data_IF_901570208376
#
_entry.id   IF_901570208376
#
_cell.length_a   1.000
_cell.length_b   1.000
_cell.length_c   1.000
_cell.angle_alpha   90.00
_cell.angle_beta   90.00
_cell.angle_gamma   90.00
#
_symmetry.space_group_name_H-M   'P 1'
#
loop_
_entity.id
_entity.type
_entity.pdbx_description
1 polymer ?
#
# COMPACT_ATOMS: atom_id res chain seq x y z
N UNK A 1 -55.23 -16.56 9.87
CA UNK A 1 -56.43 -16.02 11.05
C UNK A 1 -57.11 -17.40 12.23
N UNK A 2 -56.82 -16.96 13.48
CA UNK A 2 -57.47 -16.37 14.17
C UNK A 2 -56.54 -15.29 14.73
N UNK A 3 -57.19 -13.88 15.35
CA UNK A 3 -56.22 -12.61 16.25
C UNK A 3 -56.74 -13.24 17.78
N UNK A 4 -55.79 -12.96 18.65
CA UNK A 4 -56.23 -12.08 20.14
C UNK A 4 -55.08 -11.81 20.71
N UNK A 5 -54.52 -10.49 20.27
CA UNK A 5 -55.15 -9.18 21.35
C UNK A 5 -54.73 -9.35 22.95
N UNK A 6 -53.52 -8.06 23.04
CA UNK A 6 -53.49 -7.12 24.71
C UNK A 6 -52.57 -8.34 25.30
N UNK A 7 -51.48 -7.98 26.11
CA UNK A 7 -51.50 -6.36 26.98
C UNK A 7 -49.87 -5.88 26.73
N UNK A 8 -50.32 -4.85 26.87
CA UNK A 8 -48.72 -3.56 27.20
C UNK A 8 -48.11 -4.29 28.28
N UNK A 9 -47.14 -4.00 28.81
CA UNK A 9 -46.50 -3.87 30.08
C UNK A 9 -45.70 -2.80 30.14
N UNK A 10 -46.09 -1.82 30.56
CA UNK A 10 -45.06 -0.61 30.50
C UNK A 10 -44.32 -0.69 31.73
N UNK A 11 -43.33 -0.94 31.92
CA UNK A 11 -42.13 -0.99 33.32
C UNK A 11 -41.01 -0.01 33.36
N UNK A 12 -42.23 1.09 33.95
CA UNK A 12 -40.89 2.22 34.44
C UNK A 12 -40.01 1.71 35.31
N UNK A 13 -38.66 2.07 34.81
CA UNK A 13 -37.46 1.87 35.96
C UNK A 13 -37.73 3.53 36.43
N UNK A 14 -37.82 3.51 37.45
CA UNK A 14 -36.88 4.66 38.19
C UNK A 14 -35.58 5.43 38.47
N UNK A 15 -35.78 5.86 37.46
CA UNK A 15 -34.46 6.97 37.32
C UNK A 15 -34.09 7.45 39.30
N UNK A 16 -32.98 6.83 39.92
CA UNK A 16 -32.78 7.40 40.88
C UNK A 16 -31.53 8.42 40.86
N UNK A 17 -31.52 9.38 41.06
CA UNK A 17 -30.21 10.71 40.79
C UNK A 17 -29.40 10.36 41.89
N UNK A 18 -27.73 9.87 41.79
CA UNK A 18 -27.17 10.33 42.46
C UNK A 18 -26.02 11.18 42.36
N UNK A 19 -25.82 11.91 42.55
CA UNK A 19 -24.47 13.29 42.23
C UNK A 19 -23.15 12.93 42.57
N UNK A 20 -22.50 12.26 41.32
CA UNK A 20 -20.58 12.53 42.05
C UNK A 20 -19.69 13.62 41.73
N UNK A 21 -19.75 14.45 42.02
CA UNK A 21 -18.65 15.29 41.52
C UNK A 21 -17.30 15.64 41.02
N UNK A 22 -16.39 16.05 39.95
CA UNK A 22 -15.54 15.42 39.96
C UNK A 22 -14.48 16.39 40.75
N UNK A 23 -13.52 15.55 41.13
CA UNK A 23 -12.53 16.16 42.12
C UNK A 23 -11.18 16.08 41.25
N UNK A 24 -10.96 17.62 41.23
CA UNK A 24 -9.61 18.82 40.62
C UNK A 24 -8.20 18.24 41.20
N UNK A 25 -7.38 17.85 40.50
CA UNK A 25 -5.88 17.52 41.35
C UNK A 25 -5.30 19.10 40.90
N UNK A 26 -5.41 19.59 42.33
CA UNK A 26 -4.60 20.95 41.75
C UNK A 26 -2.81 20.36 41.93
N UNK A 27 -2.17 21.25 41.17
CA UNK A 27 -0.65 21.56 41.26
C UNK A 27 -0.38 22.15 42.27
N UNK A 28 0.19 22.44 42.90
CA UNK A 28 1.25 23.35 43.95
C UNK A 28 2.51 23.75 43.59
N UNK A 29 2.47 25.16 43.28
CA UNK A 29 3.64 25.94 42.98
C UNK A 29 4.94 25.91 44.34
N UNK A 30 5.95 25.56 44.01
CA UNK A 30 7.00 25.81 45.25
C UNK A 30 7.93 26.49 44.54
N UNK A 31 7.99 27.74 45.83
CA UNK A 31 8.87 28.60 45.94
C UNK A 31 10.16 28.60 46.44
N UNK A 32 11.38 29.38 45.76
CA UNK A 32 12.90 28.70 45.95
C UNK A 32 13.70 29.54 45.57
N UNK A 33 14.01 30.84 46.02
CA UNK A 33 14.52 31.78 45.66
C UNK A 33 15.98 32.08 46.38
N UNK A 34 17.15 32.27 45.96
CA UNK A 34 18.09 32.55 46.02
C UNK A 34 19.68 33.02 45.24
N UNK A 35 20.39 33.66 45.06
CA UNK A 35 20.34 34.97 44.73
C UNK A 35 21.15 35.26 43.63
N UNK A 36 20.91 36.50 42.67
CA UNK A 36 21.57 36.88 41.63
C UNK A 36 23.08 37.78 41.90
N UNK A 37 24.43 37.43 41.53
CA UNK A 37 25.20 38.77 41.46
C UNK A 37 25.95 38.63 39.86
N UNK A 38 26.60 39.77 39.67
CA UNK A 38 26.85 39.73 38.15
C UNK A 38 28.57 39.70 37.60
N UNK A 39 28.68 38.79 36.57
CA UNK A 39 29.97 38.69 36.05
C UNK A 39 29.84 39.24 34.34
N UNK A 40 29.97 39.67 34.28
CA UNK A 40 30.68 40.79 32.90
C UNK A 40 30.88 39.58 31.31
N UNK A 41 30.53 40.48 30.43
CA UNK A 41 30.36 39.96 29.03
C UNK A 41 31.89 40.03 28.46
N UNK A 42 33.00 39.30 28.31
CA UNK A 42 33.94 39.38 27.49
C UNK A 42 33.64 38.51 26.39
N UNK A 43 33.79 39.76 25.03
CA UNK A 43 33.77 38.77 23.73
C UNK A 43 35.00 38.05 23.54
N UNK A 44 34.38 36.83 22.66
CA UNK A 44 35.36 35.86 22.43
C UNK A 44 35.33 35.94 20.93
N UNK A 45 36.41 35.99 20.23
CA UNK A 45 36.44 35.54 18.52
C UNK A 45 36.40 34.62 18.09
N UNK A 46 36.31 34.13 16.68
CA UNK A 46 35.71 32.89 16.25
C UNK A 46 36.85 31.91 16.00
N UNK A 47 37.52 30.91 16.91
CA UNK A 47 38.27 30.13 16.87
C UNK A 47 38.01 28.97 15.76
N UNK A 48 38.69 28.98 14.54
CA UNK A 48 39.02 27.79 13.56
C UNK A 48 39.06 26.59 13.99
N UNK A 49 38.05 25.48 14.08
CA UNK A 49 38.54 24.38 14.41
C UNK A 49 38.33 23.43 13.28
N UNK A 50 39.28 22.66 13.03
CA UNK A 50 39.06 21.54 11.77
C UNK A 50 38.30 20.74 11.34
N UNK A 51 38.10 20.05 10.24
CA UNK A 51 37.48 19.35 9.32
C UNK A 51 37.90 17.97 10.16
N UNK A 52 37.14 17.40 11.24
CA UNK A 52 37.47 15.66 11.20
C UNK A 52 36.36 15.50 10.65
N UNK A 53 36.31 14.90 8.93
CA UNK A 53 35.02 14.24 8.35
C UNK A 53 34.75 12.62 9.11
N UNK A 54 33.55 12.76 9.44
CA UNK A 54 33.26 11.50 10.22
C UNK A 54 32.92 10.64 8.35
N UNK A 55 33.66 9.25 8.40
CA UNK A 55 32.79 8.79 7.26
C UNK A 55 31.24 9.13 7.07
N UNK A 56 30.60 9.09 6.08
CA UNK A 56 29.45 9.37 5.60
C UNK A 56 29.02 8.15 5.67
N UNK A 57 28.21 7.40 6.73
CA UNK A 57 27.75 6.15 6.35
C UNK A 57 27.42 5.82 5.18
N UNK A 58 28.18 5.02 4.44
CA UNK A 58 27.49 4.64 3.09
C UNK A 58 26.21 3.97 4.02
N UNK A 59 25.25 3.82 2.83
CA UNK A 59 23.79 3.15 3.14
C UNK A 59 24.28 1.87 2.86
N UNK A 60 24.16 1.30 4.09
CA UNK A 60 24.02 -0.54 3.67
C UNK A 60 23.98 -0.68 2.49
N UNK A 61 24.76 -1.19 1.75
CA UNK A 61 24.26 -2.25 0.60
C UNK A 61 23.01 -3.74 1.44
N UNK A 62 21.74 -3.47 1.04
CA UNK A 62 20.59 -4.70 1.43
C UNK A 62 21.47 -6.08 1.12
N UNK A 63 22.28 -6.81 1.26
CA UNK A 63 22.71 -7.96 0.78
C UNK A 63 21.26 -9.07 0.46
N UNK A 64 21.49 -10.49 -0.77
CA UNK A 64 20.63 -11.10 -0.98
C UNK A 64 19.88 -11.88 0.83
N UNK A 65 18.81 -11.94 1.36
CA UNK A 65 18.12 -12.70 2.22
C UNK A 65 18.22 -13.88 2.08
N UNK A 66 18.83 -14.73 1.17
CA UNK A 66 18.80 -16.13 1.12
C UNK A 66 20.19 -16.31 0.15
N UNK A 67 20.68 -17.76 -0.15
CA UNK A 67 21.35 -18.03 -1.22
C UNK A 67 20.70 -19.23 -1.65
N UNK A 68 20.47 -19.20 -3.69
CA UNK A 68 19.94 -19.74 -3.98
C UNK A 68 21.28 -21.32 -4.51
N UNK A 69 20.98 -22.29 -4.44
CA UNK A 69 21.64 -23.19 -5.05
C UNK A 69 21.78 -22.97 -7.13
N UNK A 70 22.55 -23.38 -8.04
CA UNK A 70 22.23 -23.52 -9.36
C UNK A 70 20.72 -24.21 -9.58
N UNK A 71 20.73 -25.52 -8.81
CA UNK A 71 19.18 -26.46 -8.91
C UNK A 71 18.46 -25.25 -8.93
N UNK A 72 17.93 -24.87 -7.66
CA UNK A 72 17.48 -23.80 -7.15
C UNK A 72 16.95 -22.43 -8.27
N UNK A 73 18.24 -21.91 -8.52
CA UNK A 73 17.99 -20.95 -9.44
C UNK A 73 17.20 -21.06 -10.61
N UNK A 74 17.97 -22.26 -11.12
CA UNK A 74 17.46 -22.56 -12.52
C UNK A 74 15.92 -23.18 -12.57
N UNK A 75 15.73 -23.40 -11.27
CA UNK A 75 13.83 -23.61 -11.25
C UNK A 75 13.49 -22.69 -11.19
N UNK A 76 13.70 -21.18 -10.00
CA UNK A 76 12.92 -20.22 -10.09
C UNK A 76 12.96 -19.55 -11.71
N UNK A 77 14.40 -19.73 -12.53
CA UNK A 77 14.32 -18.70 -13.88
C UNK A 77 13.02 -19.52 -14.42
N UNK A 78 12.92 -20.90 -14.43
CA UNK A 78 11.80 -21.87 -15.24
C UNK A 78 10.34 -21.45 -15.26
N UNK A 79 10.44 -20.75 -14.24
CA UNK A 79 9.00 -20.77 -13.26
C UNK A 79 8.73 -19.03 -14.20
N UNK A 80 10.01 -18.43 -13.83
CA UNK A 80 9.28 -16.68 -13.64
C UNK A 80 9.16 -16.95 -15.59
N UNK A 81 9.97 -17.89 -16.12
CA UNK A 81 9.92 -17.78 -17.69
C UNK A 81 8.69 -17.85 -18.22
N UNK A 82 7.53 -19.16 -17.52
CA UNK A 82 6.66 -19.98 -17.95
C UNK A 82 5.43 -18.82 -17.40
N UNK A 83 6.34 -17.77 -16.55
CA UNK A 83 4.82 -16.92 -16.02
C UNK A 83 4.59 -15.71 -16.76
N UNK A 84 5.92 -15.09 -17.35
CA UNK A 84 6.06 -14.15 -17.98
C UNK A 84 5.26 -14.76 -19.58
N UNK A 85 5.75 -15.82 -20.62
CA UNK A 85 5.44 -16.50 -21.20
C UNK A 85 3.44 -16.78 -21.30
N UNK A 86 2.51 -16.96 -19.61
CA UNK A 86 1.53 -17.10 -19.96
C UNK A 86 1.15 -15.49 -19.67
N UNK A 87 1.55 -14.72 -18.89
CA UNK A 87 0.89 -13.28 -19.16
C UNK A 87 1.32 -12.64 -19.91
N UNK A 88 1.74 -12.62 -21.01
CA UNK A 88 1.98 -12.15 -22.19
C UNK A 88 1.17 -11.76 -23.28
N UNK A 89 0.04 -13.01 -22.71
CA UNK A 89 -1.23 -13.28 -24.01
C UNK A 89 -2.32 -12.98 -23.15
N UNK A 90 -2.24 -12.30 -22.12
CA UNK A 90 -2.96 -11.67 -21.15
C UNK A 90 -3.43 -10.16 -22.26
N UNK A 91 -4.66 -10.44 -22.65
CA UNK A 91 -4.96 -8.49 -23.10
C UNK A 91 -6.19 -8.24 -22.50
N UNK A 92 -6.91 -9.01 -21.84
CA UNK A 92 -7.82 -8.35 -20.86
C UNK A 92 -7.66 -9.42 -19.78
N UNK A 93 -8.19 -8.96 -18.98
CA UNK A 93 -8.73 -9.43 -17.00
C UNK A 93 -9.43 -9.04 -16.33
N UNK A 94 -10.11 -9.81 -15.55
CA UNK A 94 -11.16 -9.32 -14.48
C UNK A 94 -11.14 -10.81 -13.55
N UNK A 95 -11.28 -10.12 -12.34
CA UNK A 95 -11.51 -10.73 -11.18
C UNK A 95 -11.96 -10.11 -10.24
N UNK A 96 -12.87 -11.40 -9.19
CA UNK A 96 -13.36 -10.92 -7.89
C UNK A 96 -12.05 -10.95 -6.30
N UNK A 97 -11.79 -10.14 -6.02
CA UNK A 97 -10.88 -10.31 -4.76
C UNK A 97 -11.20 -10.28 -3.22
N UNK A 98 -10.69 -11.01 -2.75
CA UNK A 98 -10.48 -11.07 -1.46
C UNK A 98 -9.56 -9.87 -0.49
N UNK A 99 -9.42 -9.22 -0.15
CA UNK A 99 -8.21 -8.55 1.44
C UNK A 99 -8.13 -8.40 2.26
N UNK A 100 -7.19 -9.61 2.84
CA UNK A 100 -7.12 -9.69 4.43
C UNK A 100 -6.08 -9.19 4.93
N UNK A 101 -6.09 -8.04 6.18
CA UNK A 101 -5.26 -7.09 6.37
C UNK A 101 -5.50 -7.70 7.81
N UNK A 102 -4.01 -8.00 8.23
CA UNK A 102 -3.48 -8.38 9.62
C UNK A 102 -2.56 -7.71 10.44
N UNK A 103 -3.07 -7.22 11.63
CA UNK A 103 -2.15 -6.51 12.86
C UNK A 103 -1.78 -7.06 13.68
N UNK A 104 -0.33 -7.85 13.94
CA UNK A 104 -0.64 -8.95 15.46
C UNK A 104 -0.47 -7.62 16.24
N UNK A 105 -0.27 -6.24 16.35
CA UNK A 105 0.42 -5.35 17.60
C UNK A 105 -1.11 -4.88 17.97
N UNK A 106 -2.12 -4.59 17.32
CA UNK A 106 -3.29 -3.65 17.53
C UNK A 106 -4.60 -4.30 16.56
N UNK A 107 -3.84 -5.59 16.15
CA UNK A 107 -5.20 -6.57 15.57
C UNK A 107 -5.78 -6.96 16.44
N UNK A 108 -6.33 -8.22 15.76
CA UNK A 108 -7.09 -9.41 17.10
C UNK A 108 -6.03 -10.42 17.22
N UNK A 109 -4.70 -10.27 16.66
CA UNK A 109 -4.09 -11.45 16.49
C UNK A 109 -2.99 -11.86 15.42
N UNK A 110 -2.02 -12.16 15.14
CA UNK A 110 -1.01 -12.59 13.80
C UNK A 110 -2.09 -13.38 13.38
N UNK A 111 -2.59 -14.42 13.73
CA UNK A 111 -3.53 -15.09 12.16
C UNK A 111 -5.08 -14.61 11.94
N UNK A 112 -5.74 -13.50 13.11
CA UNK A 112 -7.13 -13.30 12.73
C UNK A 112 -6.70 -11.67 11.83
N UNK A 113 -7.47 -11.72 10.46
CA UNK A 113 -7.57 -10.60 10.14
C UNK A 113 -8.68 -9.80 10.51
N UNK A 114 -7.77 -8.64 11.25
CA UNK A 114 -8.50 -7.10 11.30
C UNK A 114 -9.26 -6.78 10.30
N UNK A 115 -8.98 -6.59 9.11
CA UNK A 115 -10.22 -6.00 8.15
C UNK A 115 -10.35 -6.97 6.60
N UNK A 116 -11.34 -7.28 6.33
CA UNK A 116 -11.54 -8.47 5.03
C UNK A 116 -12.19 -7.33 4.25
N UNK A 117 -11.76 -7.40 3.11
CA UNK A 117 -12.27 -6.37 1.96
C UNK A 117 -12.46 -7.57 0.89
N UNK A 118 -13.88 -6.95 0.03
CA UNK A 118 -14.22 -7.98 -1.39
C UNK A 118 -14.25 -6.76 -2.43
N UNK A 119 -13.65 -7.01 -3.41
CA UNK A 119 -13.61 -6.13 -4.75
C UNK A 119 -13.51 -6.47 -5.87
N UNK A 120 -13.41 -5.50 -7.08
CA UNK A 120 -12.92 -6.27 -7.92
C UNK A 120 -12.10 -5.38 -8.65
N UNK A 121 -11.38 -6.43 -9.48
CA UNK A 121 -9.90 -5.82 -10.52
C UNK A 121 -9.76 -6.14 -11.80
N UNK A 122 -9.77 -5.15 -12.78
CA UNK A 122 -9.92 -5.44 -14.37
C UNK A 122 -8.35 -4.87 -14.45
N UNK A 123 -7.98 -5.44 -15.65
CA UNK A 123 -6.88 -5.14 -16.70
C UNK A 123 -7.26 -5.10 -18.04
N UNK A 124 -6.91 -4.13 -18.82
CA UNK A 124 -6.83 -4.07 -20.37
C UNK A 124 -5.36 -3.94 -20.83
N UNK A 125 -4.78 -4.28 -21.65
CA UNK A 125 -3.42 -4.07 -22.42
C UNK A 125 -3.89 -2.49 -23.22
N UNK A 126 -2.80 -2.44 -23.68
CA UNK A 126 -1.95 -1.98 -22.87
C UNK A 126 -2.27 -0.82 -21.75
N UNK A 127 -1.90 -1.18 -20.16
CA UNK A 127 -1.82 -0.05 -19.31
C UNK A 127 -3.37 0.35 -19.13
N UNK A 128 -3.87 -0.64 -18.85
CA UNK A 128 -5.46 -0.09 -18.28
C UNK A 128 -5.57 -1.08 -17.00
N UNK A 129 -6.06 -0.28 -16.01
CA UNK A 129 -6.65 -1.10 -15.09
C UNK A 129 -7.97 -0.50 -13.92
N UNK A 130 -8.39 -1.46 -13.24
CA UNK A 130 -9.46 -0.35 -12.22
C UNK A 130 -8.79 -1.44 -10.98
N UNK A 131 -8.77 -1.03 -9.83
CA UNK A 131 -8.93 -1.59 -8.20
C UNK A 131 -9.87 -1.31 -7.61
N UNK A 132 -10.98 -1.75 -6.86
CA UNK A 132 -12.08 -1.08 -6.74
C UNK A 132 -12.17 -2.38 -5.43
N UNK A 133 -12.23 -1.67 -4.39
CA UNK A 133 -12.76 -2.31 -2.72
C UNK A 133 -14.50 -1.88 -2.96
N UNK A 134 -15.35 -3.16 -2.70
CA UNK A 134 -16.82 -2.29 -2.60
C UNK A 134 -17.33 -3.08 -1.11
N UNK A 135 -17.21 -3.88 -0.55
CA UNK A 135 -17.05 -4.37 0.89
C UNK A 135 -16.11 -4.06 1.82
N UNK A 136 -16.16 -3.69 2.71
CA UNK A 136 -15.42 -3.58 4.10
C UNK A 136 -16.10 -4.04 5.41
N UNK A 137 -15.26 -4.99 5.92
CA UNK A 137 -15.85 -5.93 7.41
C UNK A 137 -14.54 -5.57 8.11
N UNK A 138 -14.92 -4.90 9.55
CA UNK A 138 -13.68 -4.86 10.42
C UNK A 138 -14.33 -6.12 11.44
N UNK A 139 -13.18 -6.74 12.13
CA UNK A 139 -12.93 -6.97 12.85
C UNK A 139 -13.76 -6.62 14.54
N UNK A 140 -15.21 -7.48 15.04
CA UNK A 140 -15.34 -7.17 16.50
C UNK A 140 -15.61 -8.31 17.01
N UNK A 141 -14.97 -7.81 18.22
CA UNK A 141 -15.07 -8.90 19.82
C UNK A 141 -16.98 -8.97 20.08
N UNK A 142 -16.84 -10.10 20.40
CA UNK A 142 -17.90 -10.17 21.53
C UNK A 142 -18.18 -9.24 22.34
N UNK A 143 -17.41 -9.19 22.87
CA UNK A 143 -17.06 -8.62 24.45
C UNK A 143 -15.62 -8.87 24.31
N UNK A 144 -15.14 -7.42 25.56
CA UNK A 144 -13.27 -6.68 25.40
C UNK A 144 -12.94 -7.95 25.95
N UNK A 145 -11.86 -8.50 25.46
CA UNK A 145 -10.91 -9.55 25.69
C UNK A 145 -11.91 -11.31 24.96
N UNK A 146 -12.96 -11.23 24.15
CA UNK A 146 -13.81 -12.46 23.89
C UNK A 146 -12.85 -13.62 23.02
N UNK A 147 -12.50 -14.43 22.72
CA UNK A 147 -11.61 -15.48 22.00
C UNK A 147 -12.31 -15.34 20.76
N UNK A 148 -11.73 -15.26 19.49
CA UNK A 148 -11.28 -14.97 18.35
C UNK A 148 -13.14 -15.77 17.54
N UNK A 149 -13.00 -16.86 17.91
CA UNK A 149 -14.53 -17.77 17.63
C UNK A 149 -16.12 -16.97 18.27
N UNK A 150 -16.15 -16.63 19.24
CA UNK A 150 -17.10 -15.77 19.63
C UNK A 150 -17.06 -14.44 18.77
N UNK A 151 -16.17 -13.76 18.12
CA UNK A 151 -16.03 -12.26 17.45
C UNK A 151 -16.53 -12.67 15.71
N UNK A 152 -16.72 -11.71 14.98
CA UNK A 152 -17.74 -11.45 14.20
C UNK A 152 -16.85 -9.86 13.14
N UNK A 153 -16.94 -10.21 11.92
CA UNK A 153 -16.56 -9.39 11.25
C UNK A 153 -17.53 -8.65 10.27
N UNK A 154 -17.79 -7.19 10.94
CA UNK A 154 -18.95 -6.58 10.84
C UNK A 154 -19.01 -5.57 9.62
N UNK A 155 -19.84 -5.23 8.64
CA UNK A 155 -20.10 -4.37 7.23
C UNK A 155 -20.11 -3.16 7.65
N UNK A 156 -18.53 -2.28 7.71
CA UNK A 156 -18.56 -1.01 7.27
C UNK A 156 -19.78 -0.31 6.34
N UNK A 157 -20.87 0.09 6.36
CA UNK A 157 -22.01 0.35 4.95
C UNK A 157 -21.21 1.87 4.60
N UNK A 158 -20.63 2.67 5.64
CA UNK A 158 -20.67 4.23 5.02
C UNK A 158 -19.05 4.17 4.90
N UNK A 159 -18.07 3.09 4.68
CA UNK A 159 -16.59 3.12 4.81
C UNK A 159 -16.69 2.69 2.95
N UNK A 160 -15.59 3.84 2.57
CA UNK A 160 -15.45 3.22 1.05
C UNK A 160 -14.13 3.35 1.01
N UNK A 161 -13.80 2.16 0.59
CA UNK A 161 -12.25 1.48 0.10
C UNK A 161 -11.85 1.87 -1.12
N UNK A 162 -10.24 1.42 -0.92
CA UNK A 162 -9.67 1.63 -2.40
C UNK A 162 -10.47 1.58 -3.72
N UNK A 163 -9.97 2.45 -4.38
CA UNK A 163 -10.61 2.75 -5.63
C UNK A 163 -9.71 3.53 -6.69
N UNK A 164 -8.65 3.05 -7.41
CA UNK A 164 -8.55 3.31 -8.51
C UNK A 164 -8.78 3.18 -10.09
N UNK A 165 -8.61 3.84 -10.98
CA UNK A 165 -8.94 3.59 -12.75
C UNK A 165 -7.46 4.12 -12.95
N UNK A 166 -6.65 3.27 -13.85
CA UNK A 166 -5.61 3.81 -14.70
C UNK A 166 -6.40 3.20 -16.37
N UNK A 167 -5.97 5.30 -17.20
CA UNK A 167 -6.61 4.96 -18.18
C UNK A 167 -5.12 4.45 -19.35
N UNK A 168 -3.99 4.57 -18.74
CA UNK A 168 -2.61 4.54 -19.82
C UNK A 168 -2.45 6.09 -19.93
N UNK A 169 -3.00 6.68 -19.30
CA UNK A 169 -1.76 7.75 -19.65
C UNK A 169 -1.64 8.22 -18.08
N UNK A 170 -2.56 8.20 -16.79
CA UNK A 170 -2.81 8.54 -15.91
C UNK A 170 -3.62 7.54 -14.81
N UNK A 171 -2.80 7.20 -13.51
CA UNK A 171 -3.70 7.00 -12.42
C UNK A 171 -4.31 7.65 -11.87
N UNK A 172 -6.04 7.72 -11.42
CA UNK A 172 -6.84 8.14 -10.59
C UNK A 172 -7.27 7.71 -9.51
N UNK A 173 -7.07 8.19 -8.25
CA UNK A 173 -7.61 7.78 -7.24
C UNK A 173 -8.66 8.52 -6.49
N UNK A 174 -8.92 7.93 -5.92
CA UNK A 174 -10.42 8.55 -5.46
C UNK A 174 -10.17 8.63 -3.72
N UNK A 175 -10.16 9.86 -3.18
CA UNK A 175 -9.67 10.21 -2.16
C UNK A 175 -11.18 10.10 -1.87
N UNK A 176 -11.51 9.47 -0.99
CA UNK A 176 -13.52 9.93 -0.77
C UNK A 176 -13.76 10.19 0.55
N UNK A 177 -12.60 10.10 2.14
CA UNK A 177 -12.67 11.14 2.90
C UNK A 177 -12.66 12.18 2.71
N UNK A 178 -11.41 12.93 1.61
CA UNK A 178 -10.99 14.26 0.96
C UNK A 178 -12.20 14.79 -0.28
N UNK A 179 -13.23 14.26 -0.54
CA UNK A 179 -13.85 14.23 -1.83
C UNK A 179 -12.98 14.72 -2.88
N UNK A 180 -11.43 14.15 -3.10
CA UNK A 180 -10.36 14.47 -4.48
C UNK A 180 -10.34 13.41 -5.04
N UNK A 181 -10.52 13.77 -6.57
CA UNK A 181 -10.07 13.05 -7.18
C UNK A 181 -8.11 13.00 -7.73
N UNK A 182 -7.23 12.42 -6.91
CA UNK A 182 -6.08 12.79 -7.10
C UNK A 182 -5.83 11.61 -8.40
N UNK A 183 -5.13 12.72 -9.48
CA UNK A 183 -4.19 11.89 -10.65
C UNK A 183 -3.21 12.16 -10.64
N UNK A 184 -1.87 10.76 -10.59
CA UNK A 184 -0.92 10.93 -11.35
C UNK A 184 -0.40 10.32 -12.24
N UNK A 185 0.01 11.30 -13.02
CA UNK A 185 0.00 11.32 -14.39
C UNK A 185 1.36 9.81 -14.83
N UNK A 186 1.17 9.31 -15.21
CA UNK A 186 2.15 8.34 -16.25
C UNK A 186 3.37 9.03 -17.01
N UNK A 187 4.43 8.88 -16.89
CA UNK A 187 5.44 9.48 -17.70
C UNK A 187 5.46 8.89 -18.79
N UNK A 188 5.70 9.75 -19.99
CA UNK A 188 5.45 9.11 -21.60
C UNK A 188 6.14 7.94 -21.93
N UNK A 189 7.23 7.99 -21.28
CA UNK A 189 8.11 7.21 -21.44
C UNK A 189 7.97 5.53 -20.49
N UNK A 190 6.89 5.95 -19.98
CA UNK A 190 6.20 4.35 -19.09
C UNK A 190 5.14 4.08 -19.37
N UNK A 191 4.68 4.67 -20.97
CA UNK A 191 3.38 4.58 -20.96
C UNK A 191 3.13 3.60 -22.15
N UNK A 192 2.27 2.47 -22.11
CA UNK A 192 2.59 1.49 -22.94
C UNK A 192 3.81 -0.07 -22.74
N UNK A 193 4.43 0.49 -21.84
CA UNK A 193 5.55 -0.62 -21.37
C UNK A 193 5.38 -0.84 -20.01
N UNK A 194 4.62 -0.92 -19.03
CA UNK A 194 4.07 -0.63 -17.71
C UNK A 194 3.40 -0.07 -16.35
N UNK A 195 2.08 -0.39 -16.19
CA UNK A 195 2.09 0.33 -14.76
C UNK A 195 2.14 -0.30 -13.78
N UNK A 196 3.27 -1.34 -13.77
CA UNK A 196 3.70 -2.69 -13.05
C UNK A 196 4.56 -2.01 -11.42
N UNK A 197 4.39 -0.87 -11.39
CA UNK A 197 5.48 -0.36 -10.27
C UNK A 197 4.26 0.32 -9.21
N UNK A 198 2.71 0.41 -8.93
CA UNK A 198 2.05 0.23 -7.98
C UNK A 198 2.36 -0.90 -6.99
N UNK A 199 1.45 -0.72 -5.52
CA UNK A 199 1.55 -1.28 -4.76
C UNK A 199 1.05 -2.79 -4.84
N UNK A 200 0.18 -2.99 -5.95
CA UNK A 200 -0.01 -3.96 -6.51
C UNK A 200 0.80 -4.61 -8.05
N UNK A 201 1.97 -4.70 -7.97
CA UNK A 201 2.31 -4.79 -8.99
C UNK A 201 2.27 -6.44 -8.94
N UNK A 202 1.65 -6.99 -9.88
CA UNK A 202 1.52 -8.69 -10.38
C UNK A 202 0.22 -9.00 -10.64
N UNK A 203 -0.36 -8.90 -11.75
CA UNK A 203 -1.63 -9.44 -12.72
C UNK A 203 -0.90 -9.38 -13.81
N UNK A 204 -0.68 -8.31 -14.63
CA UNK A 204 -0.23 -8.68 -16.26
C UNK A 204 1.19 -7.75 -16.93
N UNK A 205 1.76 -8.16 -17.56
CA UNK A 205 3.25 -7.67 -17.54
C UNK A 205 4.38 -7.93 -16.98
N UNK A 206 4.33 -9.16 -15.90
CA UNK A 206 5.74 -9.83 -15.31
C UNK A 206 6.89 -10.32 -16.39
N UNK A 207 7.66 -9.01 -16.62
CA UNK A 207 9.18 -9.84 -17.69
C UNK A 207 9.88 -10.31 -16.85
N UNK A 208 10.60 -11.50 -16.67
CA UNK A 208 11.36 -12.11 -15.66
C UNK A 208 12.47 -11.40 -15.41
N UNK A 209 13.26 -10.99 -16.20
CA UNK A 209 14.36 -10.06 -16.54
C UNK A 209 13.97 -8.89 -15.21
N UNK A 210 13.25 -8.22 -15.53
CA UNK A 210 12.82 -7.33 -14.50
C UNK A 210 12.31 -7.72 -13.14
N UNK A 211 11.77 -8.63 -12.92
CA UNK A 211 11.20 -9.18 -11.87
C UNK A 211 13.14 -9.60 -11.08
N UNK A 212 14.11 -10.23 -11.54
CA UNK A 212 14.99 -10.54 -10.97
C UNK A 212 16.14 -9.28 -11.36
N UNK A 213 15.61 -8.52 -11.98
CA UNK A 213 16.14 -7.08 -11.41
C UNK A 213 15.89 -6.07 -10.41
N UNK A 214 14.64 -6.51 -9.99
CA UNK A 214 13.83 -5.95 -9.33
C UNK A 214 13.96 -6.65 -7.68
N UNK A 215 13.87 -7.50 -7.85
CA UNK A 215 13.77 -8.61 -6.41
C UNK A 215 15.02 -9.69 -6.45
N UNK A 216 15.33 -10.19 -5.25
CA UNK A 216 15.77 -12.03 -5.16
C UNK A 216 14.36 -12.44 -4.50
N UNK A 217 14.37 -13.38 -5.22
CA UNK A 217 13.32 -14.66 -5.43
C UNK A 217 13.46 -15.56 -5.51
N UNK A 218 13.01 -16.55 -4.43
CA UNK A 218 12.94 -18.10 -4.48
C UNK A 218 11.78 -18.68 -4.45
N UNK A 219 11.71 -19.69 -4.58
CA UNK A 219 10.63 -21.02 -4.53
C UNK A 219 10.43 -21.26 -3.16
N UNK A 220 9.35 -21.19 -2.58
CA UNK A 220 8.68 -21.83 -1.27
C UNK A 220 8.25 -23.17 -1.47
N UNK A 221 8.06 -24.14 -0.27
CA UNK A 221 6.93 -25.42 -0.84
C UNK A 221 5.64 -24.93 -1.26
N UNK A 222 5.79 -25.64 -2.74
CA UNK A 222 4.17 -25.49 -3.66
C UNK A 222 3.42 -26.76 -2.84
N UNK A 223 2.32 -26.96 -3.88
CA UNK A 223 2.12 -28.66 -3.91
C UNK A 223 1.60 -28.86 -5.41
N UNK A 224 0.97 -29.80 -5.82
CA UNK A 224 0.60 -30.25 -7.03
C UNK A 224 0.36 -29.42 -8.02
N UNK A 225 -0.69 -28.61 -7.44
CA UNK A 225 -1.47 -27.17 -7.86
C UNK A 225 -1.26 -25.84 -8.17
N UNK A 226 -0.24 -25.36 -7.00
CA UNK A 226 0.40 -24.36 -6.50
C UNK A 226 2.02 -24.42 -6.64
N UNK A 227 2.27 -23.19 -7.21
CA UNK A 227 3.64 -22.58 -7.06
C UNK A 227 3.89 -21.20 -6.63
N UNK A 228 4.27 -21.33 -4.79
CA UNK A 228 4.83 -20.28 -3.85
C UNK A 228 6.20 -19.20 -4.44
N UNK A 229 6.26 -18.23 -4.61
CA UNK A 229 7.53 -17.68 -5.10
C UNK A 229 6.87 -16.61 -3.49
N UNK A 230 8.48 -16.43 -2.96
CA UNK A 230 9.08 -15.53 -2.26
C UNK A 230 9.81 -14.21 -2.84
N UNK A 231 9.59 -13.02 -2.53
CA UNK A 231 10.71 -11.30 -3.33
C UNK A 231 10.68 -10.63 -2.45
N UNK A 232 12.01 -10.35 -2.53
CA UNK A 232 12.58 -9.43 -1.49
C UNK A 232 13.14 -8.21 -2.23
N UNK A 233 12.57 -6.91 -2.40
CA UNK A 233 13.13 -5.66 -2.76
C UNK A 233 14.26 -5.99 -2.68
N UNK A 234 15.07 -5.34 -3.87
CA UNK A 234 16.44 -4.69 -3.86
C UNK A 234 16.79 -3.50 -3.60
N UNK A 235 15.80 -2.79 -4.06
CA UNK A 235 15.99 -1.41 -4.15
C UNK A 235 15.43 -0.59 -2.27
N UNK A 236 16.29 0.44 -1.52
CA UNK A 236 15.64 0.64 -0.42
C UNK A 236 14.44 1.51 -0.93
N UNK A 237 14.15 1.91 -1.83
CA UNK A 237 12.57 2.87 -2.49
C UNK A 237 11.55 1.69 -2.04
N UNK A 238 11.58 0.50 -2.67
CA UNK A 238 10.83 -0.50 -2.18
C UNK A 238 10.81 -0.94 -1.10
N UNK A 239 11.77 -1.18 -0.10
CA UNK A 239 12.07 -1.71 1.11
C UNK A 239 10.93 -0.85 2.09
N UNK A 240 10.96 0.62 1.55
CA UNK A 240 10.07 1.74 2.63
C UNK A 240 8.82 1.57 2.77
N UNK A 241 8.54 0.96 1.43
CA UNK A 241 6.99 0.21 1.09
C UNK A 241 6.54 -1.24 1.56
N UNK A 242 7.51 -1.70 1.97
CA UNK A 242 6.99 -3.55 2.00
C UNK A 242 8.12 -3.75 2.76
N UNK A 243 8.68 -5.32 3.47
CA UNK A 243 9.21 -6.09 3.47
C UNK A 243 9.80 -6.57 2.55
N UNK A 244 8.31 -7.75 2.29
CA UNK A 244 8.80 -8.71 0.92
C UNK A 244 7.24 -9.22 0.53
N UNK A 245 7.09 -9.73 -0.41
CA UNK A 245 5.80 -10.17 -0.90
C UNK A 245 6.08 -11.63 -1.34
N UNK A 246 5.11 -12.41 -1.26
CA UNK A 246 4.59 -13.28 -1.54
C UNK A 246 3.28 -13.85 -3.01
N UNK A 247 4.24 -14.76 -3.53
CA UNK A 247 3.25 -15.39 -4.99
C UNK A 247 2.20 -16.47 -5.06
N UNK A 248 1.17 -16.70 -4.98
CA UNK A 248 0.96 -18.14 -5.18
C UNK A 248 0.64 -18.02 -6.82
N UNK A 249 1.07 -19.30 -7.62
CA UNK A 249 0.58 -18.73 -8.98
C UNK A 249 -0.69 -20.66 -9.09
N UNK A 250 -1.24 -20.82 -10.16
CA UNK A 250 -1.59 -22.34 -9.98
C UNK A 250 -0.61 -22.54 -11.53
N UNK A 251 -0.05 -23.71 -11.47
CA UNK A 251 0.81 -24.65 -11.95
C UNK A 251 0.42 -24.39 -13.22
N UNK A 252 -1.13 -24.77 -13.75
CA UNK A 252 -1.29 -25.01 -15.31
C UNK A 252 -1.56 -23.36 -15.94
N UNK A 253 -1.67 -22.58 -15.29
CA UNK A 253 -2.09 -20.96 -15.70
C UNK A 253 -1.19 -20.40 -15.69
N UNK A 254 -0.43 -20.44 -14.96
CA UNK A 254 0.37 -19.67 -13.85
C UNK A 254 -0.49 -18.20 -13.71
N UNK A 255 -1.69 -18.56 -13.40
CA UNK A 255 -2.30 -17.39 -13.00
C UNK A 255 -2.09 -16.95 -11.69
N UNK A 256 -1.34 -15.68 -10.87
CA UNK A 256 -1.80 -15.26 -9.74
C UNK A 256 -3.34 -16.05 -9.10
N UNK A 257 -3.26 -16.60 -7.64
CA UNK A 257 -4.72 -16.82 -7.07
C UNK A 257 -4.44 -16.37 -5.82
N UNK A 258 -2.87 -15.87 -5.08
CA UNK A 258 -3.17 -15.13 -4.19
C UNK A 258 -1.89 -14.40 -3.95
N UNK A 259 -1.64 -13.10 -3.35
CA UNK A 259 -0.45 -12.48 -3.33
C UNK A 259 -0.93 -12.02 -1.88
N UNK A 260 0.69 -12.45 -1.25
CA UNK A 260 0.57 -11.24 0.56
C UNK A 260 2.02 -10.51 0.14
N UNK A 261 1.40 -9.31 0.84
CA UNK A 261 2.63 -7.87 1.58
C UNK A 261 2.79 -7.80 2.93
N UNK A 262 3.68 -8.27 2.69
CA UNK A 262 4.27 -8.15 4.36
C UNK A 262 4.81 -6.73 4.43
N UNK A 263 4.43 -5.60 5.38
CA UNK A 263 4.86 -4.64 5.34
C UNK A 263 6.18 -4.57 6.10
N UNK A 264 6.51 -2.79 6.41
CA UNK A 264 7.91 -2.75 6.79
C UNK A 264 8.36 -3.54 7.71
N UNK A 265 7.21 -3.37 8.61
CA UNK A 265 7.88 -3.59 10.02
C UNK A 265 8.00 -5.73 10.48
N UNK A 266 7.90 -6.40 8.95
CA UNK A 266 7.94 -7.61 8.42
C UNK A 266 6.82 -8.34 9.66
N UNK A 267 5.41 -7.84 10.42
CA UNK A 267 5.06 -8.40 11.11
C UNK A 267 3.49 -8.42 9.87
N UNK A 268 3.23 -7.49 10.05
CA UNK A 268 1.73 -6.97 9.75
C UNK A 268 1.82 -7.19 7.91
N UNK A 269 0.37 -7.78 7.57
CA UNK A 269 0.46 -8.13 6.17
C UNK A 269 -1.05 -7.87 5.67
N UNK A 270 -0.65 -7.80 4.41
CA UNK A 270 -2.47 -7.60 3.56
C UNK A 270 -2.19 -9.06 2.75
N UNK A 271 -3.03 -9.77 2.40
CA UNK A 271 -3.39 -11.33 1.84
C UNK A 271 -4.41 -10.38 0.87
N UNK A 272 -4.38 -11.07 -0.03
CA UNK A 272 -5.16 -10.48 -1.81
C UNK A 272 -5.39 -12.29 -2.24
N UNK A 273 -7.06 -12.51 -2.14
CA UNK A 273 -7.04 -13.74 -3.16
C UNK A 273 -7.52 -13.41 -4.02
N UNK A 274 -7.46 -14.31 -4.99
CA UNK A 274 -8.57 -14.14 -6.84
C UNK A 274 -9.20 -15.37 -7.06
N UNK A 275 -10.21 -14.72 -7.32
CA UNK A 275 -11.50 -15.56 -7.70
C UNK A 275 -12.33 -14.85 -9.04
N UNK A 276 -12.55 -16.42 -9.13
CA UNK A 276 -13.26 -16.14 -10.61
C UNK A 276 -12.80 -15.44 -12.32
N UNK A 277 -11.48 -15.96 -12.43
CA UNK A 277 -10.88 -15.14 -13.22
C UNK A 277 -11.14 -15.26 -14.92
N UNK A 278 -11.70 -13.90 -15.65
CA UNK A 278 -11.67 -14.25 -17.14
C UNK A 278 -10.87 -13.87 -17.75
N UNK A 279 -9.98 -14.50 -18.35
CA UNK A 279 -8.98 -13.82 -19.43
C UNK A 279 -9.74 -13.90 -21.17
N UNK A 280 -9.10 -12.30 -21.44
CA UNK A 280 -9.34 -12.33 -22.74
C UNK A 280 -11.08 -12.70 -23.10
N UNK A 281 -12.25 -12.96 -22.29
CA UNK A 281 -13.19 -12.62 -22.19
C UNK A 281 -14.33 -11.92 -23.33
N UNK A 282 -15.20 -12.18 -23.93
CA UNK A 282 -16.04 -11.31 -24.94
C UNK A 282 -16.51 -10.21 -24.18
N UNK A 283 -17.17 -9.84 -23.06
CA UNK A 283 -17.92 -8.88 -22.14
C UNK A 283 -16.83 -7.59 -22.13
N UNK A 284 -15.60 -8.08 -22.33
CA UNK A 284 -14.25 -7.10 -22.22
C UNK A 284 -14.30 -6.16 -23.07
N UNK A 285 -15.19 -6.03 -24.41
CA UNK A 285 -15.57 -5.07 -25.04
C UNK A 285 -16.13 -3.68 -24.54
N UNK A 286 -17.20 -3.99 -23.24
CA UNK A 286 -17.74 -3.44 -23.16
C UNK A 286 -17.27 -2.43 -21.61
N UNK A 287 -15.59 -2.96 -20.85
CA UNK A 287 -15.08 -2.27 -19.95
C UNK A 287 -14.51 -1.50 -20.49
N UNK A 288 -14.10 -0.64 -21.98
CA UNK A 288 -13.41 -0.03 -22.40
C UNK A 288 -13.62 1.14 -21.94
N UNK A 289 -15.39 1.58 -21.16
CA UNK A 289 -15.41 2.85 -20.95
C UNK A 289 -15.19 2.98 -19.18
N UNK A 290 -14.51 1.48 -18.54
CA UNK A 290 -14.53 1.52 -17.22
C UNK A 290 -12.84 2.11 -16.86
N UNK A 291 -12.47 2.25 -17.83
CA UNK A 291 -10.70 2.94 -17.91
C UNK A 291 -10.76 3.88 -19.06
N UNK A 292 -12.02 4.70 -19.13
CA UNK A 292 -11.57 6.14 -19.92
C UNK A 292 -11.24 6.51 -18.35
N UNK A 293 -10.61 8.11 -18.65
CA UNK A 293 -10.42 8.93 -17.65
C UNK A 293 -12.01 9.57 -17.07
N UNK A 294 -11.63 9.24 -15.48
CA UNK A 294 -13.06 9.83 -14.63
C UNK A 294 -12.91 11.05 -14.99
N UNK A 295 -14.44 11.57 -14.70
CA UNK A 295 -14.64 12.57 -14.75
C UNK A 295 -14.47 13.04 -13.45
N UNK A 296 -14.57 14.31 -12.63
CA UNK A 296 -14.44 14.50 -10.84
C UNK A 296 -15.84 14.32 -10.63
N UNK A 297 -16.16 13.83 -9.68
CA UNK A 297 -17.65 13.76 -8.62
C UNK A 297 -17.83 15.13 -8.63
N UNK A 298 -19.23 15.33 -8.61
CA UNK A 298 -19.93 16.25 -8.43
C UNK A 298 -19.88 16.84 -7.12
N UNK A 299 -19.05 18.24 -6.77
CA UNK A 299 -18.56 18.74 -5.25
C UNK A 299 -17.33 18.00 -5.03
N UNK A 300 -16.58 17.57 -5.68
CA UNK A 300 -15.08 17.52 -5.17
C UNK A 300 -14.04 17.81 -6.08
N UNK A 301 -13.06 17.87 -5.63
CA UNK A 301 -11.61 18.54 -6.39
C UNK A 301 -10.72 17.50 -7.08
N UNK A 302 -10.28 18.02 -8.07
CA UNK A 302 -9.58 17.60 -8.86
C UNK A 302 -7.83 17.92 -8.50
N UNK A 303 -7.21 17.07 -8.33
CA UNK A 303 -5.77 17.58 -7.41
C UNK A 303 -4.83 16.41 -8.83
N UNK A 304 -3.76 17.40 -9.50
CA UNK A 304 -3.22 16.79 -10.14
C UNK A 304 -1.66 16.68 -9.37
N UNK A 305 -0.85 15.48 -9.36
CA UNK A 305 0.55 15.13 -8.71
C UNK A 305 1.46 15.97 -9.84
N UNK A 306 2.36 16.80 -9.62
CA UNK A 306 3.27 17.29 -10.71
C UNK A 306 4.09 15.87 -11.18
N UNK A 307 5.11 14.95 -12.22
CA UNK A 307 5.86 14.67 -12.45
C UNK A 307 7.02 15.68 -11.95
N UNK A 308 7.94 14.86 -11.37
CA UNK A 308 9.02 15.20 -10.76
C UNK A 308 10.10 15.49 -12.26
N UNK A 309 9.79 17.03 -12.35
CA UNK A 309 10.62 17.86 -13.37
C UNK A 309 12.25 17.32 -13.24
N UNK A 310 12.10 16.62 -14.35
CA UNK A 310 13.63 16.34 -14.49
C UNK A 310 14.74 17.51 -14.71
N UNK A 311 15.30 18.00 -13.82
CA UNK A 311 15.81 18.88 -14.00
C UNK A 311 16.66 19.53 -14.90
N UNK A 312 16.22 20.30 -15.92
CA UNK A 312 16.75 20.62 -17.27
C UNK A 312 18.57 21.03 -16.64
N UNK A 313 19.45 20.40 -17.50
CA UNK A 313 20.66 20.59 -16.75
C UNK A 313 20.80 22.54 -17.04
N UNK A 314 21.30 23.29 -15.98
CA UNK A 314 21.82 24.64 -16.15
C UNK A 314 22.26 25.08 -17.38
N UNK A 315 22.42 25.89 -18.33
CA UNK A 315 22.88 25.84 -19.47
C UNK A 315 23.61 27.14 -18.65
N UNK A 316 24.85 26.95 -18.37
CA UNK A 316 26.27 27.95 -17.97
C UNK A 316 26.18 28.55 -19.23
N UNK A 317 25.50 30.16 -19.06
CA UNK A 317 25.54 30.86 -20.56
C UNK A 317 27.32 31.42 -19.79
N UNK A 318 27.79 31.18 -20.74
CA UNK A 318 29.03 32.18 -21.04
C UNK A 318 28.92 33.68 -20.83
N UNK A 319 29.96 34.00 -19.69
CA UNK A 319 29.87 35.32 -19.68
C UNK A 319 30.49 36.07 -20.46
N UNK A 320 30.69 37.28 -20.77
CA UNK A 320 31.50 37.97 -22.06
C UNK A 320 32.72 38.23 -21.42
N UNK A 321 33.78 37.84 -22.32
CA UNK A 321 35.04 38.19 -22.12
C UNK A 321 35.18 39.84 -22.44
N UNK A 322 35.66 40.01 -20.92
CA UNK A 322 36.44 41.73 -20.71
C UNK A 322 36.90 41.80 -21.63
N UNK A 323 37.14 42.53 -22.67
CA UNK A 323 37.82 42.73 -23.39
C UNK A 323 39.24 44.13 -22.47
N UNK A 324 40.60 43.54 -22.69
CA UNK A 324 41.81 44.56 -22.43
C UNK A 324 41.88 46.14 -22.81
N UNK A 325 41.69 47.50 -22.37
CA UNK A 325 41.90 48.22 -22.81
C UNK A 325 42.90 49.22 -21.97
N UNK A 326 43.83 49.53 -21.46
CA UNK A 326 44.58 50.69 -21.08
C UNK A 326 45.06 51.23 -20.08
#
# INVERSE_FOLDING_TARGET
MPRLLTSCLVVAVVVYLAGATPSEAKAQAVDGQLPVTPVQQQAIQPTQLGQTGAPIAQPGVIGPPFQLTPVEQQFVDQILQMWENSSSQIKTFNCRFDRWEYDPVFGPGADIPMIKSQGQLTYSKPDKGSFKIEDIYRYKPATPGAPPQASDWVLQKHEVGEHWVCDGKAVYEYKHEKKQLVVQPLPAEMRGKSIVDGPLPFLFGAEAEKLKQRYWIRSKQGDESKIWLEAYPRSQADAANYHHVEVMLERKTMHPTAIQVFMPNGQSRAVYMFSEPTVNGTLNQLFGDLFNAPRTPLGWKRVVNQLPSEAAPESQAAGPQQTTQR
#
